data_IF_602523469735
#
_entry.id   IF_602523469735
#
_cell.length_a   1.000
_cell.length_b   1.000
_cell.length_c   1.000
_cell.angle_alpha   90.00
_cell.angle_beta   90.00
_cell.angle_gamma   90.00
#
_symmetry.space_group_name_H-M   'P 1'
#
loop_
_entity.id
_entity.type
_entity.pdbx_description
1 polymer ?
#
# COMPACT_ATOMS: atom_id res chain seq x y z
N UNK A 1 1.85 -1.68 -84.37
CA UNK A 1 1.46 -2.49 -83.43
C UNK A 1 2.48 -2.34 -82.17
N UNK A 2 1.51 -1.40 -81.37
CA UNK A 2 2.34 -0.84 -79.79
C UNK A 2 2.98 -2.35 -79.36
N UNK A 3 4.18 -1.95 -78.38
CA UNK A 3 4.05 -2.79 -76.83
C UNK A 3 4.46 -1.86 -76.48
N UNK A 4 4.33 -0.88 -75.30
CA UNK A 4 4.59 -0.08 -74.45
C UNK A 4 4.74 -1.65 -73.35
N UNK A 5 6.28 -1.67 -72.70
CA UNK A 5 6.33 -2.68 -71.83
C UNK A 5 7.00 -1.39 -70.43
N UNK A 6 5.96 -0.70 -69.86
CA UNK A 6 6.28 -0.37 -68.22
C UNK A 6 6.17 -1.38 -67.64
N UNK A 7 7.03 -1.69 -66.82
CA UNK A 7 7.37 -2.48 -65.81
C UNK A 7 7.41 -2.17 -64.55
N UNK A 8 6.05 -2.02 -63.68
CA UNK A 8 6.45 -0.69 -62.52
C UNK A 8 6.87 -1.80 -61.40
N UNK A 9 7.81 -1.52 -61.32
CA UNK A 9 8.48 -2.05 -59.87
C UNK A 9 7.56 -1.74 -58.87
N UNK A 10 6.41 -1.92 -58.04
CA UNK A 10 5.49 -1.60 -57.06
C UNK A 10 6.51 -2.35 -55.69
N UNK A 11 7.38 -1.40 -55.45
CA UNK A 11 7.99 -1.81 -53.80
C UNK A 11 6.67 -1.71 -52.72
N UNK A 12 6.46 -2.64 -52.35
CA UNK A 12 5.49 -2.37 -50.97
C UNK A 12 6.36 -1.35 -49.68
N UNK A 13 5.88 -0.26 -50.00
CA UNK A 13 6.56 0.03 -48.73
C UNK A 13 5.64 -0.15 -47.58
N UNK A 14 5.90 -0.66 -46.67
CA UNK A 14 5.81 -1.22 -45.26
C UNK A 14 5.96 0.11 -44.27
N UNK A 15 4.79 0.70 -44.16
CA UNK A 15 5.24 2.25 -43.51
C UNK A 15 4.32 1.61 -42.27
N UNK A 16 5.52 1.97 -41.21
CA UNK A 16 5.37 1.22 -39.68
C UNK A 16 3.75 2.02 -39.32
N UNK A 17 2.54 1.54 -39.02
CA UNK A 17 1.89 2.21 -38.92
C UNK A 17 1.84 2.50 -36.98
N UNK A 18 2.29 4.23 -36.79
CA UNK A 18 2.54 4.20 -35.84
C UNK A 18 1.64 4.86 -35.01
N UNK A 19 0.63 4.71 -35.38
CA UNK A 19 -1.17 5.18 -34.30
C UNK A 19 -1.69 4.20 -33.46
N UNK A 20 -1.54 3.06 -34.35
CA UNK A 20 -1.35 2.33 -33.08
C UNK A 20 -0.16 1.47 -31.96
N UNK A 21 1.14 2.32 -31.94
CA UNK A 21 2.10 2.06 -31.42
C UNK A 21 1.75 2.94 -30.37
N UNK A 22 1.58 4.41 -30.46
CA UNK A 22 1.25 5.72 -29.71
C UNK A 22 -0.01 4.69 -29.10
N UNK A 23 -0.61 4.41 -29.26
CA UNK A 23 -2.22 3.87 -28.13
C UNK A 23 -1.74 3.08 -27.25
N UNK A 24 -0.94 2.18 -27.63
CA UNK A 24 -0.70 1.19 -26.89
C UNK A 24 0.58 1.79 -25.62
N UNK A 25 1.48 2.78 -25.96
CA UNK A 25 2.24 3.94 -25.09
C UNK A 25 1.37 4.64 -24.24
N UNK A 26 0.19 5.05 -24.92
CA UNK A 26 -0.87 5.75 -24.21
C UNK A 26 -1.55 5.38 -22.67
N UNK A 27 -2.05 3.97 -23.17
CA UNK A 27 -2.56 2.85 -22.73
C UNK A 27 -1.64 2.65 -21.42
N UNK A 28 -0.72 2.60 -21.58
CA UNK A 28 0.66 1.70 -20.47
C UNK A 28 0.59 3.07 -19.69
N UNK A 29 0.70 4.76 -20.23
CA UNK A 29 0.91 5.62 -19.29
C UNK A 29 -0.33 5.39 -18.13
N UNK A 30 -1.49 5.56 -18.69
CA UNK A 30 -2.41 5.72 -18.20
C UNK A 30 -2.98 4.38 -16.86
N UNK A 31 -2.37 3.30 -16.94
CA UNK A 31 -2.73 2.28 -16.29
C UNK A 31 -1.51 3.03 -15.14
N UNK A 32 -0.07 3.02 -15.66
CA UNK A 32 1.22 3.50 -14.51
C UNK A 32 0.31 4.90 -13.67
N UNK A 33 -0.07 5.81 -14.34
CA UNK A 33 -0.74 6.72 -13.83
C UNK A 33 -1.86 6.35 -12.37
N UNK A 34 -3.11 5.60 -12.56
CA UNK A 34 -4.39 5.09 -12.16
C UNK A 34 -3.30 4.40 -10.94
N UNK A 35 -2.13 3.03 -11.10
CA UNK A 35 -2.18 2.31 -10.16
C UNK A 35 -1.24 3.38 -9.04
N UNK A 36 -0.44 3.89 -9.15
CA UNK A 36 0.48 4.93 -8.20
C UNK A 36 -0.47 5.42 -7.26
N UNK A 37 -1.47 6.35 -7.48
CA UNK A 37 -2.10 6.76 -6.33
C UNK A 37 -2.86 5.40 -5.39
N UNK A 38 -3.28 4.30 -6.02
CA UNK A 38 -3.89 3.48 -5.28
C UNK A 38 -2.74 2.80 -4.51
N UNK A 39 -1.60 2.87 -4.46
CA UNK A 39 -0.51 2.70 -3.59
C UNK A 39 -0.64 3.68 -2.15
N UNK A 40 -1.32 4.35 -2.16
CA UNK A 40 -1.07 5.25 -1.04
C UNK A 40 -2.24 5.11 -0.06
N UNK A 41 -2.86 4.49 0.23
CA UNK A 41 -4.27 4.31 0.90
C UNK A 41 -3.59 4.25 2.12
N UNK A 42 -3.19 4.94 3.08
CA UNK A 42 -2.58 5.27 4.22
C UNK A 42 -3.35 6.09 5.32
N UNK A 43 -3.27 5.88 6.12
CA UNK A 43 -3.80 7.11 7.14
C UNK A 43 -3.01 7.31 8.05
N UNK A 44 -2.62 9.22 7.45
CA UNK A 44 -1.07 9.75 8.09
C UNK A 44 -1.38 9.57 9.74
N UNK A 45 -0.65 8.32 10.30
CA UNK A 45 -0.36 8.78 11.79
C UNK A 45 1.06 9.14 11.98
N UNK A 46 1.46 9.77 12.79
CA UNK A 46 2.36 10.28 13.55
C UNK A 46 3.27 9.44 14.27
N UNK A 47 3.82 8.19 14.20
CA UNK A 47 4.65 6.80 14.65
C UNK A 47 5.52 7.11 15.76
N UNK A 48 5.44 6.47 17.19
CA UNK A 48 6.27 7.34 18.11
C UNK A 48 7.63 6.18 17.42
N UNK A 49 8.97 7.20 17.77
CA UNK A 49 10.12 6.57 17.21
C UNK A 49 10.95 5.61 18.08
N UNK A 50 11.41 4.34 17.70
CA UNK A 50 12.50 3.65 17.93
C UNK A 50 13.72 3.25 17.31
N UNK A 51 14.74 2.76 18.29
CA UNK A 51 16.21 2.95 17.70
C UNK A 51 16.63 1.64 17.17
N UNK A 52 15.84 0.47 17.44
CA UNK A 52 15.76 -0.72 16.68
C UNK A 52 14.59 -1.54 16.19
N UNK A 53 14.48 -0.99 14.91
CA UNK A 53 12.89 -1.12 13.94
C UNK A 53 13.17 -2.27 13.27
N UNK A 54 13.35 -3.81 13.03
CA UNK A 54 13.09 -4.38 11.76
C UNK A 54 11.97 -4.24 10.68
N UNK A 55 12.55 -3.36 9.79
CA UNK A 55 11.84 -3.28 8.11
C UNK A 55 11.29 -4.44 7.25
N UNK A 56 9.81 -4.46 8.24
CA UNK A 56 8.80 -5.54 7.93
C UNK A 56 8.26 -5.00 6.43
N UNK A 57 8.42 -5.44 5.30
CA UNK A 57 8.01 -4.74 4.15
C UNK A 57 6.00 -5.05 4.33
N UNK A 58 5.34 -3.71 4.35
CA UNK A 58 4.20 -3.73 4.42
C UNK A 58 3.19 -4.87 3.37
N UNK A 59 2.94 -5.92 4.13
CA UNK A 59 2.69 -7.06 3.21
C UNK A 59 1.36 -6.78 3.06
N UNK A 60 1.20 -6.84 1.82
CA UNK A 60 -0.23 -6.28 0.57
C UNK A 60 -1.18 -7.68 1.39
N UNK A 61 -2.05 -7.24 2.13
CA UNK A 61 -2.87 -8.75 2.72
C UNK A 61 -2.71 -8.69 4.53
N UNK A 62 -2.04 -7.79 5.38
CA UNK A 62 -1.58 -7.74 6.76
C UNK A 62 -3.09 -7.12 7.02
N UNK A 63 -3.35 -7.08 8.25
CA UNK A 63 -4.36 -6.61 8.95
C UNK A 63 -3.95 -5.59 9.60
N UNK A 64 -4.12 -3.97 9.01
CA UNK A 64 -3.89 -3.05 9.86
C UNK A 64 -4.27 -2.19 10.70
N UNK A 65 -4.29 -1.96 11.90
CA UNK A 65 -5.14 -0.74 13.04
C UNK A 65 -4.30 0.50 13.04
N UNK A 66 -4.58 1.53 12.95
CA UNK A 66 -4.02 2.80 13.17
C UNK A 66 -4.84 3.82 14.33
N UNK A 67 -4.57 3.70 15.57
CA UNK A 67 -5.26 4.75 16.60
C UNK A 67 -4.59 6.05 16.35
N UNK A 68 -5.72 7.01 16.26
CA UNK A 68 -5.37 8.31 16.10
C UNK A 68 -5.24 9.07 17.63
N UNK A 69 -4.70 10.09 18.03
CA UNK A 69 -4.75 11.25 18.67
C UNK A 69 -6.13 11.34 19.64
N UNK A 70 -7.30 11.43 18.41
CA UNK A 70 -8.70 11.45 19.26
C UNK A 70 -9.27 10.21 19.32
N UNK A 71 -8.44 9.01 20.06
CA UNK A 71 -8.84 8.00 20.13
C UNK A 71 -9.70 7.29 18.99
N UNK A 72 -9.33 7.88 17.91
CA UNK A 72 -10.32 7.14 16.39
C UNK A 72 -9.74 5.76 16.07
N UNK A 73 -10.28 5.05 16.11
CA UNK A 73 -9.52 3.30 15.19
C UNK A 73 -9.95 3.52 13.67
N UNK A 74 -9.10 2.97 13.23
CA UNK A 74 -8.43 3.01 12.01
C UNK A 74 -8.55 1.03 11.24
N UNK A 75 -9.76 0.76 10.49
CA UNK A 75 -9.28 -0.53 10.20
C UNK A 75 -8.42 -0.94 8.62
N UNK A 76 -7.97 -0.94 8.09
CA UNK A 76 -7.21 -0.85 7.03
C UNK A 76 -7.62 0.57 6.25
N UNK A 77 -7.40 1.31 6.76
CA UNK A 77 -7.67 2.83 5.99
C UNK A 77 -9.34 3.49 6.43
N UNK A 78 -9.79 2.71 7.11
CA UNK A 78 -11.42 2.50 7.49
C UNK A 78 -11.51 3.28 8.69
N UNK A 79 -12.60 3.94 8.53
CA UNK A 79 -12.80 4.33 10.42
C UNK A 79 -14.18 3.76 10.63
N UNK A 80 -13.36 3.16 11.96
CA UNK A 80 -13.89 1.93 12.53
C UNK A 80 -14.29 2.62 14.06
N UNK A 81 -15.31 2.62 14.92
CA UNK A 81 -15.73 2.85 16.57
C UNK A 81 -15.05 1.68 17.05
N UNK A 82 -14.87 1.85 18.43
CA UNK A 82 -14.27 0.80 19.24
C UNK A 82 -14.77 -0.76 19.71
N UNK A 83 -16.68 -0.43 19.60
CA UNK A 83 -17.31 -1.24 19.88
C UNK A 83 -17.44 -2.02 18.52
N UNK A 84 -17.28 -1.66 17.39
CA UNK A 84 -17.24 -2.61 15.78
C UNK A 84 -15.79 -3.13 16.02
N UNK A 85 -14.78 -2.53 16.40
CA UNK A 85 -13.47 -2.89 16.00
C UNK A 85 -13.07 -4.52 16.22
N UNK A 86 -13.81 -4.95 17.33
CA UNK A 86 -13.74 -6.51 18.10
C UNK A 86 -14.06 -7.48 16.95
N UNK A 87 -15.49 -6.67 16.02
CA UNK A 87 -16.29 -7.60 15.54
C UNK A 87 -15.55 -7.26 13.70
N UNK A 88 -15.20 -6.47 13.12
CA UNK A 88 -14.66 -6.31 11.95
C UNK A 88 -13.42 -7.04 12.53
N UNK A 89 -12.94 -6.86 13.01
CA UNK A 89 -11.98 -7.81 12.97
C UNK A 89 -11.47 -8.69 13.02
N UNK A 90 -12.53 -9.48 13.82
CA UNK A 90 -13.14 -11.19 13.43
C UNK A 90 -13.24 -11.47 12.26
N UNK A 91 -14.24 -10.47 11.32
CA UNK A 91 -14.48 -11.14 10.39
C UNK A 91 -13.47 -10.90 9.14
N UNK A 92 -12.46 -9.81 9.31
CA UNK A 92 -11.55 -10.25 8.67
C UNK A 92 -10.58 -10.67 8.97
N UNK A 93 -10.19 -11.59 9.88
CA UNK A 93 -9.34 -12.28 10.04
C UNK A 93 -10.06 -13.74 9.65
N UNK A 94 -10.98 -14.28 9.49
CA UNK A 94 -12.12 -15.17 9.29
C UNK A 94 -11.49 -15.46 8.21
N UNK A 95 -10.66 -14.51 7.00
CA UNK A 95 -11.19 -14.57 5.68
C UNK A 95 -9.06 -15.13 5.18
N UNK A 96 -8.38 -14.79 6.28
CA UNK A 96 -6.73 -14.80 6.49
C UNK A 96 -6.64 -16.37 7.11
N UNK A 97 -5.67 -16.65 6.32
CA UNK A 97 -4.78 -17.61 6.55
C UNK A 97 -3.85 -17.97 7.91
N UNK A 98 -3.12 -16.42 8.09
CA UNK A 98 -2.21 -16.33 8.98
C UNK A 98 -2.80 -14.77 9.72
N UNK A 99 -3.28 -15.03 11.28
CA UNK A 99 -4.17 -14.27 12.39
C UNK A 99 -2.99 -12.96 12.46
N UNK A 100 -2.25 -12.31 11.77
CA UNK A 100 -1.51 -11.45 12.10
C UNK A 100 -2.06 -10.02 12.11
N UNK A 101 -2.04 -9.09 13.16
CA UNK A 101 -2.12 -8.01 12.95
C UNK A 101 -1.55 -6.50 13.18
N UNK A 102 -1.32 -5.88 12.39
CA UNK A 102 -0.53 -4.47 12.83
C UNK A 102 -1.34 -3.38 13.76
N UNK A 103 -0.36 -2.67 14.52
CA UNK A 103 -0.98 -1.71 14.98
C UNK A 103 0.11 -0.44 15.00
N UNK A 104 -0.73 0.32 14.57
CA UNK A 104 -0.04 1.89 14.14
C UNK A 104 -0.55 2.62 15.11
N UNK A 105 -0.01 3.19 16.33
CA UNK A 105 -0.25 4.32 16.93
C UNK A 105 0.57 5.28 17.09
N UNK A 106 -0.51 6.49 17.42
CA UNK A 106 0.08 8.02 17.37
C UNK A 106 1.14 7.97 18.75
N UNK A 107 2.50 8.34 18.65
CA UNK A 107 3.11 9.01 19.75
C UNK A 107 2.24 9.45 21.00
N UNK A 108 0.92 10.45 20.71
CA UNK A 108 0.02 11.31 21.71
C UNK A 108 -0.74 9.95 22.07
N UNK A 109 -1.02 9.09 21.63
CA UNK A 109 -2.34 7.96 22.22
C UNK A 109 -1.58 7.84 23.98
N UNK A 110 -2.29 7.30 24.58
CA UNK A 110 -2.32 6.78 25.78
C UNK A 110 -1.90 5.65 25.81
N UNK A 111 -0.86 5.28 25.95
CA UNK A 111 -0.45 3.90 26.50
C UNK A 111 -1.28 2.64 26.78
N UNK A 112 -2.51 3.13 27.90
CA UNK A 112 -3.90 2.55 28.26
C UNK A 112 -4.78 2.03 27.07
N UNK A 113 -4.92 3.14 25.72
CA UNK A 113 -5.67 2.58 25.24
C UNK A 113 -4.86 1.84 23.62
N UNK A 114 -3.80 1.41 23.67
CA UNK A 114 -2.95 0.70 22.50
C UNK A 114 -3.39 -0.72 23.44
N UNK A 115 -2.95 -0.60 25.30
CA UNK A 115 -3.61 -2.08 25.72
C UNK A 115 -4.84 -2.85 25.16
N UNK A 116 -5.82 -1.56 25.78
CA UNK A 116 -7.01 -1.88 25.31
C UNK A 116 -7.39 -2.42 24.06
N UNK A 117 -6.65 -1.65 23.16
CA UNK A 117 -7.07 -2.58 21.71
C UNK A 117 -6.57 -3.54 21.55
N UNK A 118 -5.48 -3.99 22.38
CA UNK A 118 -4.30 -5.16 22.26
C UNK A 118 -5.34 -6.46 22.59
N UNK A 119 -6.07 -6.34 23.87
CA UNK A 119 -6.95 -7.22 24.56
C UNK A 119 -8.34 -7.58 23.59
N UNK A 120 -8.68 -6.27 23.27
CA UNK A 120 -10.05 -6.38 22.24
C UNK A 120 -9.44 -7.64 20.91
N UNK A 121 -8.39 -7.13 20.75
CA UNK A 121 -8.23 -8.33 19.34
C UNK A 121 -7.54 -9.14 19.82
N UNK A 122 -6.85 -9.72 20.97
CA UNK A 122 -6.79 -11.08 21.31
C UNK A 122 -8.11 -11.76 21.76
N UNK A 123 -9.21 -10.80 21.85
CA UNK A 123 -10.42 -11.53 22.42
C UNK A 123 -11.25 -11.67 21.01
N UNK A 124 -10.51 -11.27 20.02
CA UNK A 124 -11.07 -11.18 18.59
C UNK A 124 -10.85 -12.66 17.66
N UNK A 125 -9.16 -13.16 18.43
CA UNK A 125 -8.71 -14.53 18.02
C UNK A 125 -7.24 -14.10 17.27
N UNK A 126 -6.97 -13.14 17.43
CA UNK A 126 -5.69 -12.73 17.05
C UNK A 126 -4.85 -13.34 17.29
N UNK A 127 -3.45 -13.79 17.00
CA UNK A 127 -2.76 -14.95 17.43
C UNK A 127 -1.09 -14.10 17.45
N UNK A 128 -0.35 -13.44 16.40
CA UNK A 128 0.25 -12.22 16.32
C UNK A 128 -0.03 -11.22 16.37
N UNK A 129 0.36 -10.13 16.81
CA UNK A 129 0.10 -8.66 17.15
C UNK A 129 1.55 -7.57 17.10
N UNK A 130 1.88 -7.33 15.99
CA UNK A 130 2.99 -6.18 15.66
C UNK A 130 2.28 -5.13 15.85
N UNK A 131 3.92 -4.13 16.44
CA UNK A 131 3.79 -2.78 17.12
C UNK A 131 4.62 -2.30 15.80
N UNK A 132 3.75 -1.00 14.54
CA UNK A 132 4.98 -0.29 13.90
C UNK A 132 4.66 0.74 14.60
N UNK A 133 6.45 1.49 14.76
CA UNK A 133 7.10 2.55 15.38
C UNK A 133 8.16 3.25 14.11
N UNK A 134 8.07 4.48 13.95
CA UNK A 134 9.18 5.49 12.89
C UNK A 134 10.23 4.76 13.31
N UNK A 135 11.36 4.67 12.76
CA UNK A 135 12.86 4.48 12.84
C UNK A 135 13.19 5.74 13.08
N UNK A 136 13.75 6.15 14.86
CA UNK A 136 14.51 7.40 15.04
C UNK A 136 15.59 7.38 13.45
N UNK A 137 15.31 8.50 12.69
CA UNK A 137 16.09 9.26 11.89
C UNK A 137 17.26 9.19 12.55
N UNK A 138 18.56 8.66 13.73
CA UNK A 138 20.18 8.61 13.82
C UNK A 138 20.55 9.81 12.58
N UNK A 139 21.26 10.34 13.22
CA UNK A 139 21.98 11.75 12.36
C UNK A 139 22.72 11.25 10.94
N UNK A 140 22.41 11.85 9.80
CA UNK A 140 22.83 11.35 8.90
C UNK A 140 24.51 11.24 8.79
N UNK A 141 24.94 10.73 8.93
CA UNK A 141 26.53 10.61 9.13
C UNK A 141 26.91 11.86 7.87
N UNK A 142 27.20 12.54 8.02
CA UNK A 142 28.12 13.98 7.28
C UNK A 142 29.30 13.75 6.90
N UNK A 143 29.56 13.41 5.45
CA UNK A 143 30.77 13.44 4.75
C UNK A 143 31.46 12.53 4.90
N UNK A 144 32.15 12.00 3.91
CA UNK A 144 33.53 11.70 4.00
C UNK A 144 34.24 9.92 3.54
N UNK A 145 34.00 9.44 2.28
CA UNK A 145 35.03 9.26 1.95
C UNK A 145 34.42 8.86 0.04
#
# INVERSE_FOLDING_TARGET
MGMDLGGAKGGVKSDINVTPLVDVMLVLLIIMMLVAPMLQQGVSVKLPTATNTVDKPEVQGQTVIAIGRDKQFYLNAKPVTEQDLGRKVAETLENMKEKVVLIKADEEVEYSAVMAAMDQLRQAGVEDIGLITERKKGAEGTGGQ
#
